data_IF_941369975598
#
_entry.id   IF_941369975598
#
_cell.length_a   1.000
_cell.length_b   1.000
_cell.length_c   1.000
_cell.angle_alpha   90.00
_cell.angle_beta   90.00
_cell.angle_gamma   90.00
#
_symmetry.space_group_name_H-M   'P 1'
#
loop_
_entity.id
_entity.type
_entity.pdbx_description
1 polymer ?
#
# COMPACT_ATOMS: atom_id res chain seq x y z
N UNK A 1 -10.06 -55.15 -8.62
CA UNK A 1 -10.62 -53.74 -8.81
C UNK A 1 -11.17 -53.16 -7.59
N UNK A 2 -10.71 -51.93 -7.39
CA UNK A 2 -10.06 -51.13 -7.54
C UNK A 2 -9.26 -50.34 -6.71
N UNK A 3 -8.49 -50.38 -7.18
CA UNK A 3 -6.66 -49.29 -6.45
C UNK A 3 -7.63 -47.45 -6.50
N UNK A 4 -7.31 -46.73 -5.79
CA UNK A 4 -7.57 -45.86 -5.61
C UNK A 4 -6.17 -44.84 -5.68
N UNK A 5 -5.88 -43.97 -6.95
CA UNK A 5 -4.69 -43.47 -7.20
C UNK A 5 -4.66 -42.18 -6.01
N UNK A 6 -4.36 -41.62 -5.58
CA UNK A 6 -3.72 -40.55 -4.69
C UNK A 6 -3.59 -39.62 -5.60
N UNK A 7 -3.93 -38.64 -6.28
CA UNK A 7 -2.72 -37.69 -6.93
C UNK A 7 -2.32 -36.29 -5.92
N UNK A 8 -0.98 -36.56 -5.60
CA UNK A 8 -0.24 -35.49 -5.10
C UNK A 8 -0.37 -34.22 -5.92
N UNK A 9 -1.06 -33.39 -5.47
CA UNK A 9 -0.57 -32.07 -5.92
C UNK A 9 0.37 -31.43 -5.64
N UNK A 10 1.65 -31.81 -6.72
CA UNK A 10 2.93 -31.29 -6.47
C UNK A 10 2.78 -29.88 -6.68
N UNK A 11 3.35 -28.98 -5.32
CA UNK A 11 3.42 -27.55 -6.00
C UNK A 11 4.65 -27.30 -6.78
N UNK A 12 4.10 -26.39 -7.72
CA UNK A 12 4.63 -25.84 -8.53
C UNK A 12 6.10 -24.87 -8.23
N UNK A 13 7.03 -25.82 -8.16
CA UNK A 13 8.70 -24.75 -7.71
C UNK A 13 8.21 -23.28 -8.69
N UNK A 14 8.74 -21.57 -8.13
CA UNK A 14 8.57 -20.62 -9.29
C UNK A 14 9.72 -20.48 -9.99
N UNK A 15 9.75 -20.70 -10.97
CA UNK A 15 11.16 -20.68 -12.08
C UNK A 15 11.81 -19.27 -11.75
N UNK A 16 13.30 -19.45 -11.48
CA UNK A 16 14.13 -18.44 -10.95
C UNK A 16 14.11 -17.63 -12.14
N UNK A 17 13.56 -16.26 -11.59
CA UNK A 17 13.47 -15.28 -12.82
C UNK A 17 15.20 -14.29 -12.54
N UNK A 18 15.69 -14.43 -13.92
CA UNK A 18 17.09 -13.48 -14.64
C UNK A 18 17.24 -12.46 -13.87
N UNK A 19 18.16 -11.82 -13.40
CA UNK A 19 18.50 -11.01 -12.30
C UNK A 19 18.73 -9.85 -13.91
N UNK A 20 17.93 -8.85 -14.05
CA UNK A 20 18.56 -7.88 -14.28
C UNK A 20 17.23 -7.03 -12.91
N UNK A 21 17.43 -5.78 -12.63
CA UNK A 21 16.55 -4.94 -12.52
C UNK A 21 15.13 -4.86 -12.53
N UNK A 22 14.38 -5.46 -12.52
CA UNK A 22 13.27 -5.65 -12.96
C UNK A 22 12.07 -4.36 -12.13
N UNK A 23 11.65 -3.58 -13.16
CA UNK A 23 10.69 -2.32 -12.50
C UNK A 23 9.92 -3.01 -11.61
N UNK A 24 9.48 -2.62 -10.13
CA UNK A 24 8.88 -2.61 -9.52
C UNK A 24 7.34 -3.12 -9.52
N UNK A 25 6.34 -3.34 -9.56
CA UNK A 25 5.26 -3.36 -9.77
C UNK A 25 4.57 -2.10 -9.23
N UNK A 26 5.02 -1.47 -8.18
CA UNK A 26 4.58 -0.37 -7.91
C UNK A 26 5.78 0.04 -7.46
N UNK A 27 6.55 1.15 -7.84
CA UNK A 27 7.58 2.06 -7.60
C UNK A 27 7.90 2.80 -6.34
N UNK A 28 6.71 3.57 -6.25
CA UNK A 28 6.43 4.42 -5.02
C UNK A 28 5.25 4.27 -4.53
N UNK A 29 4.85 3.25 -3.15
CA UNK A 29 3.59 3.61 -2.45
C UNK A 29 3.74 4.49 -1.50
N UNK A 30 2.47 5.33 -1.54
CA UNK A 30 2.31 5.94 0.01
C UNK A 30 0.76 5.56 0.98
N UNK A 31 1.36 5.37 2.03
CA UNK A 31 0.48 5.05 2.90
C UNK A 31 0.07 5.89 3.78
N UNK A 32 -1.41 6.48 4.04
CA UNK A 32 -1.99 7.24 5.15
C UNK A 32 -2.69 6.39 5.77
N UNK A 33 -2.06 6.47 7.33
CA UNK A 33 -2.40 5.22 7.95
C UNK A 33 -1.53 3.99 8.12
N UNK A 34 -0.17 4.12 8.78
CA UNK A 34 0.61 3.22 9.29
C UNK A 34 0.09 1.91 10.59
N UNK A 35 -0.55 1.54 10.22
CA UNK A 35 -1.18 0.54 11.29
C UNK A 35 -1.58 -0.81 10.96
N UNK A 36 -2.26 -1.44 11.33
CA UNK A 36 -2.63 -3.28 11.14
C UNK A 36 -2.42 -3.19 9.66
N UNK A 37 -3.21 -2.48 9.39
CA UNK A 37 -4.01 -2.78 7.80
C UNK A 37 -2.98 -2.05 6.53
N UNK A 38 -2.61 -0.74 7.05
CA UNK A 38 -1.38 -0.22 6.10
C UNK A 38 -0.11 -0.75 6.39
N UNK A 39 0.37 -1.16 7.44
CA UNK A 39 1.35 -1.58 8.02
C UNK A 39 1.21 -3.56 7.31
N UNK A 40 0.25 -4.18 7.37
CA UNK A 40 0.69 -5.22 7.00
C UNK A 40 0.60 -5.39 5.23
N UNK A 41 -0.09 -4.35 4.58
CA UNK A 41 -0.02 -4.29 3.41
C UNK A 41 1.22 -4.18 2.72
N UNK A 42 1.94 -2.83 3.60
CA UNK A 42 3.24 -2.50 3.10
C UNK A 42 4.36 -3.71 3.25
N UNK A 43 4.29 -4.93 4.10
CA UNK A 43 5.16 -5.75 4.68
C UNK A 43 4.79 -6.52 3.74
N UNK A 44 3.55 -7.32 2.70
CA UNK A 44 2.75 -7.94 1.93
C UNK A 44 3.59 -7.80 0.59
N UNK A 45 3.59 -6.25 0.28
CA UNK A 45 3.94 -6.08 -1.16
C UNK A 45 5.83 -6.05 -0.62
N UNK A 46 6.45 -5.49 0.32
CA UNK A 46 8.00 -5.92 0.58
C UNK A 46 8.37 -7.33 0.38
N UNK A 47 7.71 -8.19 0.67
CA UNK A 47 7.84 -9.61 0.79
C UNK A 47 7.69 -9.98 -0.69
N UNK A 48 7.10 -9.40 -0.94
CA UNK A 48 6.62 -10.14 -2.74
C UNK A 48 7.63 -9.58 -3.46
N UNK A 49 8.87 -8.71 -2.90
CA UNK A 49 9.46 -7.34 -3.34
C UNK A 49 9.11 -7.29 -4.86
N UNK A 50 7.60 -6.60 -4.39
CA UNK A 50 6.55 -5.59 -5.59
C UNK A 50 6.61 -4.27 -5.49
N UNK A 51 7.23 -3.73 -4.11
CA UNK A 51 7.47 -2.04 -4.12
C UNK A 51 8.52 -1.93 -3.95
N UNK A 52 9.04 -0.34 -4.40
CA UNK A 52 10.29 -0.24 -4.31
C UNK A 52 10.36 1.04 -3.25
N UNK A 53 9.37 1.80 -2.69
CA UNK A 53 9.53 2.64 -1.79
C UNK A 53 8.29 2.70 -1.30
N UNK A 54 8.15 2.65 0.25
CA UNK A 54 6.59 2.82 1.48
C UNK A 54 7.41 4.19 1.85
N UNK A 55 6.54 5.01 1.58
CA UNK A 55 6.41 6.67 2.06
C UNK A 55 5.03 6.43 3.55
N UNK A 56 4.98 6.42 4.63
CA UNK A 56 4.31 6.31 5.94
C UNK A 56 3.82 7.78 6.33
N UNK A 57 2.44 8.28 6.37
CA UNK A 57 1.81 9.42 6.35
C UNK A 57 0.93 9.01 7.95
N UNK A 58 1.21 10.22 8.85
CA UNK A 58 0.28 9.50 10.42
C UNK A 58 0.19 10.73 11.25
N UNK A 59 -0.49 10.74 12.21
CA UNK A 59 -1.02 11.43 12.94
C UNK A 59 0.46 11.56 13.94
N UNK A 60 0.64 10.18 14.56
CA UNK A 60 1.73 9.37 15.70
C UNK A 60 2.44 9.67 15.17
N UNK A 61 3.95 10.56 15.56
CA UNK A 61 5.20 10.42 15.10
C UNK A 61 5.85 9.06 15.99
N UNK A 62 5.42 8.77 16.74
CA UNK A 62 6.04 7.35 17.64
C UNK A 62 5.60 6.32 16.94
N UNK A 63 4.52 6.13 16.29
CA UNK A 63 3.97 5.12 15.36
C UNK A 63 4.72 5.01 14.11
N UNK A 64 4.72 5.98 13.35
CA UNK A 64 5.76 6.01 12.25
C UNK A 64 7.20 5.68 12.13
N UNK A 65 8.04 6.42 13.56
CA UNK A 65 9.61 6.00 14.02
C UNK A 65 9.49 4.41 13.80
N UNK A 66 8.51 3.63 14.87
CA UNK A 66 8.41 2.55 14.90
C UNK A 66 8.30 1.86 13.69
N UNK A 67 7.33 2.10 12.94
CA UNK A 67 7.25 1.70 11.50
C UNK A 67 8.44 1.72 10.55
N UNK A 68 9.12 2.84 10.60
CA UNK A 68 10.12 3.17 10.10
C UNK A 68 11.68 1.72 10.19
N UNK A 69 11.78 2.25 11.74
CA UNK A 69 12.55 0.78 12.68
C UNK A 69 12.28 -0.64 12.45
N UNK A 70 10.90 -0.83 11.81
CA UNK A 70 10.57 -2.17 11.76
C UNK A 70 10.62 -2.52 10.33
N UNK A 71 11.34 -1.24 9.16
CA UNK A 71 11.11 -1.72 7.94
C UNK A 71 10.02 -2.16 7.47
N UNK A 72 9.02 -1.29 8.14
CA UNK A 72 7.66 -1.48 7.26
C UNK A 72 7.30 -0.23 6.55
N UNK A 73 8.27 0.82 6.81
CA UNK A 73 8.05 2.18 5.66
C UNK A 73 9.77 2.41 5.55
N UNK A 74 9.88 3.02 4.40
CA UNK A 74 11.38 3.51 3.72
C UNK A 74 11.61 5.18 4.36
N UNK A 75 10.11 5.48 4.50
CA UNK A 75 10.69 7.46 5.04
C UNK A 75 9.33 7.51 5.34
N UNK A 76 9.34 8.66 6.35
CA UNK A 76 7.99 9.32 7.12
C UNK A 76 7.83 10.89 6.44
N UNK A 77 6.88 10.62 6.09
CA UNK A 77 6.28 12.22 5.27
C UNK A 77 5.75 12.87 6.22
N UNK A 78 6.44 14.58 6.29
CA UNK A 78 5.85 15.72 6.98
C UNK A 78 4.94 16.65 6.41
N UNK A 79 4.69 16.36 4.92
CA UNK A 79 3.99 17.05 4.05
C UNK A 79 2.97 15.96 3.30
N UNK A 80 1.70 15.72 3.41
CA UNK A 80 1.08 14.97 2.15
C UNK A 80 0.80 15.35 1.29
N UNK A 81 1.13 16.58 0.50
CA UNK A 81 0.68 16.67 -0.75
C UNK A 81 2.17 16.78 -1.41
N UNK A 82 3.49 16.75 -0.84
CA UNK A 82 4.81 16.70 -1.32
C UNK A 82 5.09 14.87 -1.15
N UNK A 83 4.57 13.96 -0.39
CA UNK A 83 4.18 12.62 -0.27
C UNK A 83 3.76 11.97 -1.44
N UNK A 84 2.67 12.54 -1.94
CA UNK A 84 1.76 11.96 -3.21
C UNK A 84 2.57 12.53 -4.17
N UNK A 85 3.23 13.07 -4.26
CA UNK A 85 3.82 13.50 -5.91
C UNK A 85 4.92 12.45 -6.19
N UNK A 86 4.36 11.89 -7.58
CA UNK A 86 4.99 10.80 -8.38
C UNK A 86 4.64 9.41 -7.41
N UNK A 87 3.37 9.46 -6.98
CA UNK A 87 3.18 8.10 -5.75
C UNK A 87 2.48 7.06 -7.50
N UNK A 88 3.08 5.90 -6.88
CA UNK A 88 2.00 4.90 -8.07
C UNK A 88 0.53 5.32 -7.62
N UNK A 89 0.94 4.08 -6.07
CA UNK A 89 -0.36 3.91 -5.21
C UNK A 89 -0.09 4.74 -3.87
N UNK A 90 -1.31 5.16 -3.51
CA UNK A 90 -2.00 5.90 -2.29
C UNK A 90 -2.97 5.06 -1.53
N UNK A 91 -2.48 4.59 -0.50
CA UNK A 91 -3.50 3.42 0.32
C UNK A 91 -3.81 4.19 1.79
N UNK A 92 -5.66 4.63 1.51
CA UNK A 92 -5.63 5.25 2.37
C UNK A 92 -6.60 3.93 3.52
N UNK A 93 -5.18 4.06 4.45
CA UNK A 93 -5.63 2.90 6.00
C UNK A 93 -6.16 4.14 7.04
N UNK A 94 -6.40 4.88 7.10
CA UNK A 94 -7.20 6.13 8.19
C UNK A 94 -8.24 5.64 8.54
N UNK A 95 -9.13 6.30 10.06
CA UNK A 95 -10.18 5.74 10.14
C UNK A 95 -11.29 6.39 8.81
N UNK A 96 -12.40 5.91 8.65
CA UNK A 96 -13.21 6.91 7.81
C UNK A 96 -13.49 8.03 8.09
N UNK A 97 -13.68 8.50 9.07
CA UNK A 97 -13.95 9.94 9.29
C UNK A 97 -12.67 11.21 8.71
N UNK A 98 -11.33 10.68 8.83
CA UNK A 98 -10.25 10.88 8.31
C UNK A 98 -10.06 11.05 6.57
N UNK A 99 -10.93 10.27 6.04
CA UNK A 99 -10.67 9.93 4.31
C UNK A 99 -10.91 11.45 4.02
N UNK A 100 -11.96 12.18 3.67
CA UNK A 100 -12.69 13.16 3.06
C UNK A 100 -11.42 14.22 2.96
N UNK A 101 -10.62 14.50 4.84
CA UNK A 101 -9.84 15.28 4.52
C UNK A 101 -8.67 15.12 3.58
N UNK A 102 -8.17 13.56 4.17
CA UNK A 102 -6.99 13.36 3.51
C UNK A 102 -7.05 13.75 1.73
N UNK A 103 -8.30 13.40 1.38
CA UNK A 103 -8.57 13.11 -0.40
C UNK A 103 -8.23 14.84 -0.37
N UNK A 104 -9.05 15.44 0.33
CA UNK A 104 -8.96 16.89 -0.25
C UNK A 104 -7.53 17.47 0.03
N UNK A 105 -6.60 17.35 0.78
CA UNK A 105 -5.30 17.65 0.75
C UNK A 105 -4.12 17.16 -0.45
N UNK A 106 -4.50 15.64 -0.77
CA UNK A 106 -4.36 15.20 -2.04
C UNK A 106 -4.34 15.55 -3.10
N UNK A 107 -5.67 15.57 -3.50
CA UNK A 107 -6.52 15.43 -4.60
C UNK A 107 -5.61 16.55 -5.69
N UNK A 108 -5.32 17.33 -5.59
CA UNK A 108 -4.40 18.91 -6.28
C UNK A 108 -3.28 18.30 -6.33
N UNK A 109 -2.47 17.31 -5.97
CA UNK A 109 -1.29 17.20 -6.15
C UNK A 109 -1.00 15.19 -6.70
N UNK A 110 -2.18 14.55 -6.54
CA UNK A 110 -1.97 13.00 -6.92
C UNK A 110 -1.55 13.42 -8.69
N UNK A 111 -0.93 12.58 -9.25
CA UNK A 111 -0.13 12.12 -10.97
C UNK A 111 -1.80 12.04 -11.14
N UNK A 112 -1.57 11.94 -12.75
CA UNK A 112 -2.42 11.35 -13.30
C UNK A 112 -2.75 9.86 -13.93
N UNK A 113 -1.77 9.28 -13.19
CA UNK A 113 -1.49 7.50 -13.64
C UNK A 113 -1.22 6.98 -12.03
N UNK A 114 -1.40 7.79 -11.16
CA UNK A 114 -1.71 7.40 -9.10
C UNK A 114 -2.96 6.78 -9.23
N UNK A 115 -2.58 5.33 -8.44
CA UNK A 115 -3.89 5.06 -8.48
C UNK A 115 -4.51 5.16 -6.67
N UNK A 116 -5.64 6.15 -6.38
CA UNK A 116 -5.81 5.29 -5.33
C UNK A 116 -6.79 4.64 -4.09
N UNK A 117 -6.73 3.96 -3.78
CA UNK A 117 -7.41 2.69 -3.15
C UNK A 117 -7.62 2.89 -1.47
N UNK A 118 -8.42 1.88 -1.00
CA UNK A 118 -8.96 2.55 0.38
C UNK A 118 -9.01 1.06 1.37
N UNK A 119 -8.93 0.41 1.96
CA UNK A 119 -8.82 -0.20 3.59
C UNK A 119 -10.10 -0.42 4.39
N UNK A 120 -10.97 1.03 4.16
CA UNK A 120 -12.15 0.91 5.08
C UNK A 120 -13.05 0.07 4.59
N UNK A 121 -13.75 -0.22 6.39
CA UNK A 121 -15.18 -1.23 6.21
C UNK A 121 -16.73 -0.50 5.69
N UNK A 122 -16.80 0.72 5.53
CA UNK A 122 -17.73 0.91 4.52
C UNK A 122 -17.28 2.16 3.25
N UNK A 123 -17.83 0.92 2.19
CA UNK A 123 -17.81 1.42 0.80
C UNK A 123 -18.30 2.80 0.13
N UNK A 124 -19.43 2.72 0.32
CA UNK A 124 -20.55 4.06 0.09
C UNK A 124 -19.81 5.66 0.34
N UNK A 125 -19.54 5.58 1.65
CA UNK A 125 -18.91 6.40 2.33
C UNK A 125 -18.38 6.69 1.57
N UNK A 126 -16.60 6.18 1.59
CA UNK A 126 -15.58 6.32 0.50
C UNK A 126 -15.26 6.76 -0.35
N UNK A 127 -16.59 6.29 -1.36
CA UNK A 127 -16.58 6.61 -2.77
C UNK A 127 -17.27 7.90 -3.12
N UNK A 128 -18.31 8.36 -2.11
CA UNK A 128 -18.93 9.49 -1.96
C UNK A 128 -18.00 10.42 -1.60
N UNK A 129 -17.21 10.68 -0.34
CA UNK A 129 -16.26 11.25 -0.06
C UNK A 129 -15.38 11.70 -1.83
N UNK A 130 -14.67 10.27 -2.25
CA UNK A 130 -13.52 10.62 -3.79
C UNK A 130 -14.74 11.38 -4.15
N UNK A 131 -15.63 11.15 -4.57
CA UNK A 131 -16.32 11.95 -5.86
C UNK A 131 -16.40 13.67 -5.61
N UNK A 132 -15.75 13.78 -4.68
CA UNK A 132 -15.95 15.38 -3.85
C UNK A 132 -14.68 15.94 -4.66
N UNK A 133 -13.96 15.44 -4.96
CA UNK A 133 -12.56 15.92 -5.23
C UNK A 133 -11.86 15.11 -6.44
#
# INVERSE_FOLDING_TARGET
MKQATAKKHAARKPAARKTGSAKKAVGKLVIFGVGLIGGSFALALKQKRAVGQVVGVGRTRANLLAAKRLGIIDEIATDPAAAVRDADLVLLAVPLAQNAAVLASIAPHIGAKTIVTDAGSTKRDIIKQARRH
#
